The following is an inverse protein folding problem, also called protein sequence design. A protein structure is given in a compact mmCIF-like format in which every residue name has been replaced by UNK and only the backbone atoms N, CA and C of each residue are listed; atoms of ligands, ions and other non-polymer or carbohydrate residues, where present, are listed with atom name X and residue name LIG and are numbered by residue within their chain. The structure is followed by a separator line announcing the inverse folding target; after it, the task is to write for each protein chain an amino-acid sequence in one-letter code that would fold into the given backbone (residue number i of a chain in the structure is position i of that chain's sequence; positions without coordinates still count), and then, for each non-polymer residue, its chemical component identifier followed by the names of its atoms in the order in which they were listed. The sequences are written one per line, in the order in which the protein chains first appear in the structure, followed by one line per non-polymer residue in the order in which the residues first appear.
data_IF_320475103148
#
_entry.id   IF_320475103148
#
_cell.length_a   1.000
_cell.length_b   1.000
_cell.length_c   1.000
_cell.angle_alpha   90.00
_cell.angle_beta   90.00
_cell.angle_gamma   90.00
#
_symmetry.space_group_name_H-M   'P 1'
#
loop_
_entity.id
_entity.type
_entity.pdbx_description
1 polymer ?
#
# COMPACT_ATOMS: atom_id res chain seq x y z
N UNK A 1 -30.16 -27.70 -30.60
CA UNK A 1 -29.70 -26.13 -31.18
C UNK A 1 -28.52 -25.79 -29.86
N UNK A 2 -27.49 -26.69 -30.06
CA UNK A 2 -26.39 -26.27 -28.76
C UNK A 2 -25.24 -26.12 -29.90
N UNK A 3 -24.93 -24.97 -30.08
CA UNK A 3 -23.55 -24.74 -30.50
C UNK A 3 -22.76 -23.43 -30.06
N UNK A 4 -23.77 -22.50 -29.27
CA UNK A 4 -23.66 -21.15 -28.74
C UNK A 4 -22.89 -21.43 -27.50
N UNK A 5 -23.11 -21.84 -26.36
CA UNK A 5 -22.06 -21.57 -25.40
C UNK A 5 -21.20 -22.00 -25.20
N UNK A 6 -20.45 -22.90 -25.96
CA UNK A 6 -18.67 -22.30 -26.09
C UNK A 6 -18.22 -21.22 -26.96
N UNK A 7 -18.65 -20.49 -27.86
CA UNK A 7 -18.30 -19.65 -28.16
C UNK A 7 -18.11 -18.87 -27.42
N UNK A 8 -19.36 -17.83 -26.74
CA UNK A 8 -19.53 -17.22 -26.09
C UNK A 8 -18.46 -17.35 -24.36
N UNK A 9 -17.80 -18.32 -24.11
CA UNK A 9 -17.24 -18.41 -23.08
C UNK A 9 -15.70 -18.15 -23.42
N UNK A 10 -15.18 -18.42 -25.08
CA UNK A 10 -13.96 -17.91 -25.28
C UNK A 10 -14.17 -16.49 -25.38
N UNK A 11 -15.43 -15.82 -25.79
CA UNK A 11 -15.23 -14.16 -26.05
C UNK A 11 -15.31 -13.84 -24.54
N UNK A 12 -15.88 -14.06 -23.67
CA UNK A 12 -15.91 -13.44 -22.49
C UNK A 12 -14.35 -13.48 -21.77
N UNK A 13 -13.75 -14.90 -21.67
CA UNK A 13 -12.50 -15.01 -21.21
C UNK A 13 -11.49 -13.79 -21.77
N UNK A 14 -11.76 -13.61 -23.00
CA UNK A 14 -11.21 -12.76 -23.90
C UNK A 14 -10.82 -11.26 -23.71
N UNK A 15 -12.12 -10.84 -23.23
CA UNK A 15 -12.35 -9.91 -23.50
C UNK A 15 -11.87 -9.56 -21.55
N UNK A 16 -11.93 -10.63 -20.79
CA UNK A 16 -11.69 -10.52 -19.32
C UNK A 16 -10.01 -10.12 -19.50
N UNK A 17 -9.58 -10.89 -20.21
CA UNK A 17 -7.92 -10.53 -20.53
C UNK A 17 -7.85 -9.18 -21.07
N UNK A 18 -8.16 -8.63 -22.15
CA UNK A 18 -8.32 -7.19 -22.82
C UNK A 18 -8.17 -5.84 -21.40
N UNK A 19 -9.72 -6.55 -20.85
CA UNK A 19 -9.99 -5.35 -19.45
C UNK A 19 -8.48 -5.18 -18.19
N UNK A 20 -8.42 -6.72 -18.25
CA UNK A 20 -6.99 -6.39 -17.39
C UNK A 20 -5.52 -5.85 -18.04
N UNK A 21 -5.37 -5.80 -19.08
CA UNK A 21 -4.19 -5.84 -19.91
C UNK A 21 -4.79 -4.19 -20.18
N UNK A 22 -5.60 -3.15 -20.48
CA UNK A 22 -6.12 -1.82 -20.39
C UNK A 22 -5.91 -1.23 -18.99
N UNK A 23 -6.45 -1.49 -18.02
CA UNK A 23 -6.08 -1.11 -16.69
C UNK A 23 -4.83 -1.30 -16.02
N UNK A 24 -4.19 -2.71 -16.55
CA UNK A 24 -2.46 -2.48 -16.31
C UNK A 24 -1.36 -1.45 -16.93
N UNK A 25 -2.42 -1.14 -18.51
CA UNK A 25 -1.93 -0.04 -19.28
C UNK A 25 -1.69 1.63 -18.39
N UNK A 26 -3.00 2.13 -18.12
CA UNK A 26 -3.45 3.00 -17.35
C UNK A 26 -2.86 2.86 -16.44
N UNK A 27 -2.45 1.58 -15.27
CA UNK A 27 -1.86 2.29 -13.89
C UNK A 27 -0.43 2.39 -14.82
N UNK A 28 0.22 1.77 -15.72
CA UNK A 28 1.55 1.77 -15.91
C UNK A 28 1.85 3.47 -15.82
N UNK A 29 0.54 4.03 -17.06
CA UNK A 29 0.82 5.17 -17.00
C UNK A 29 0.95 6.59 -16.41
N UNK A 30 -0.26 5.71 -14.98
CA UNK A 30 -0.34 7.01 -13.87
C UNK A 30 1.23 7.06 -12.92
N UNK A 31 1.86 5.45 -13.08
CA UNK A 31 3.17 5.47 -12.63
C UNK A 31 4.04 6.21 -13.10
N UNK A 32 4.09 6.25 -14.58
CA UNK A 32 5.17 6.96 -15.20
C UNK A 32 5.03 8.78 -14.87
N UNK A 33 3.83 8.98 -14.85
CA UNK A 33 3.45 10.43 -14.99
C UNK A 33 4.02 11.00 -13.56
N UNK A 34 3.58 9.97 -12.43
CA UNK A 34 3.92 10.43 -10.99
C UNK A 34 5.50 10.22 -10.88
N UNK A 35 6.35 9.82 -11.50
CA UNK A 35 7.57 9.31 -11.35
C UNK A 35 8.11 10.50 -12.54
N UNK A 36 7.98 10.67 -13.30
CA UNK A 36 8.52 12.27 -14.23
C UNK A 36 7.75 13.47 -13.47
N UNK A 37 6.85 13.44 -13.16
CA UNK A 37 6.56 14.55 -11.95
C UNK A 37 7.66 15.02 -10.82
N UNK A 38 7.83 13.69 -10.06
CA UNK A 38 8.77 13.50 -9.05
C UNK A 38 10.42 14.21 -9.35
N UNK A 39 10.35 13.63 -10.78
CA UNK A 39 12.33 14.34 -11.49
C UNK A 39 12.35 15.61 -12.09
N UNK A 40 10.54 15.92 -12.32
CA UNK A 40 10.69 16.71 -13.64
C UNK A 40 11.70 17.50 -13.24
N UNK A 41 12.10 18.48 -12.68
CA UNK A 41 13.15 19.46 -11.91
C UNK A 41 14.28 18.91 -12.54
N UNK A 42 15.01 17.79 -12.38
CA UNK A 42 15.96 17.13 -12.35
C UNK A 42 16.38 16.87 -13.70
N UNK A 43 15.33 16.68 -14.79
CA UNK A 43 15.43 16.18 -15.95
C UNK A 43 15.75 17.80 -16.70
N UNK A 44 14.95 17.96 -16.05
CA UNK A 44 14.69 19.89 -17.22
C UNK A 44 16.16 20.36 -16.77
N UNK A 45 16.59 20.38 -15.93
CA UNK A 45 17.97 21.22 -15.52
C UNK A 45 19.16 19.88 -16.51
N UNK A 46 18.96 18.61 -16.59
CA UNK A 46 19.54 17.82 -17.48
C UNK A 46 19.75 18.42 -19.05
N UNK A 47 18.58 18.81 -18.96
CA UNK A 47 18.14 19.10 -20.74
C UNK A 47 18.96 20.94 -21.10
N UNK A 48 18.59 21.17 -20.07
CA UNK A 48 19.57 22.31 -20.60
C UNK A 48 20.60 22.62 -20.60
N UNK A 49 21.46 21.82 -19.74
CA UNK A 49 23.09 21.79 -19.62
C UNK A 49 23.24 21.19 -21.17
N UNK A 50 22.47 19.97 -21.28
CA UNK A 50 23.06 19.21 -22.72
C UNK A 50 22.54 20.41 -24.07
N UNK A 51 21.67 21.35 -24.00
CA UNK A 51 21.66 22.40 -24.86
C UNK A 51 23.15 23.12 -24.88
N UNK A 52 23.95 23.69 -23.47
CA UNK A 52 24.66 24.34 -23.16
C UNK A 52 25.71 23.74 -23.69
N UNK A 53 26.26 22.26 -23.95
CA UNK A 53 27.21 21.71 -23.92
C UNK A 53 27.01 21.83 -25.83
N UNK A 54 25.93 21.58 -26.32
CA UNK A 54 25.87 22.07 -27.75
C UNK A 54 26.19 23.29 -28.37
N UNK A 55 25.69 24.49 -27.21
CA UNK A 55 25.88 25.79 -27.88
C UNK A 55 27.10 26.14 -27.80
N UNK A 56 27.78 26.28 -26.57
CA UNK A 56 29.20 26.65 -25.97
C UNK A 56 30.70 26.02 -25.49
N UNK A 57 30.33 24.60 -26.29
CA UNK A 57 31.68 23.69 -26.20
C UNK A 57 31.95 23.82 -25.11
N UNK A 58 31.55 23.86 -23.74
CA UNK A 58 32.07 23.94 -21.92
C UNK A 58 31.56 22.20 -21.67
N UNK A 59 32.55 21.48 -21.00
CA UNK A 59 33.03 20.18 -21.08
C UNK A 59 31.80 19.43 -19.46
N UNK A 60 30.83 19.34 -19.99
CA UNK A 60 30.09 19.03 -18.50
C UNK A 60 29.61 17.59 -18.36
N UNK A 61 30.44 16.94 -19.30
CA UNK A 61 30.49 15.36 -19.15
C UNK A 61 30.34 14.27 -18.12
N UNK A 62 31.61 14.78 -17.35
CA UNK A 62 31.37 14.30 -15.86
C UNK A 62 30.69 14.63 -15.11
N UNK A 63 30.17 15.89 -15.19
CA UNK A 63 28.82 16.21 -14.00
C UNK A 63 27.62 15.68 -14.41
N UNK A 64 27.44 15.45 -15.80
CA UNK A 64 25.82 14.85 -15.97
C UNK A 64 26.18 13.53 -15.62
N UNK A 65 27.50 12.52 -16.14
CA UNK A 65 27.31 10.99 -15.86
C UNK A 65 26.65 11.24 -14.15
N UNK A 66 28.01 11.56 -13.40
CA UNK A 66 27.36 11.82 -11.74
C UNK A 66 25.81 11.73 -11.62
N UNK A 67 25.01 12.84 -12.17
CA UNK A 67 23.55 12.86 -12.01
C UNK A 67 23.24 12.07 -12.50
N UNK A 68 22.92 11.42 -13.45
CA UNK A 68 22.28 10.30 -13.93
C UNK A 68 22.77 9.14 -13.27
N UNK A 69 23.59 8.38 -12.80
CA UNK A 69 24.09 7.63 -11.85
C UNK A 69 22.97 8.09 -10.52
N UNK A 70 22.94 9.36 -10.10
CA UNK A 70 22.72 9.56 -8.99
C UNK A 70 21.07 9.33 -8.94
N UNK A 71 20.61 9.89 -10.07
CA UNK A 71 18.77 9.73 -10.09
C UNK A 71 18.64 8.37 -10.85
N UNK A 72 19.15 7.06 -11.41
CA UNK A 72 18.94 5.73 -11.59
C UNK A 72 19.64 4.88 -9.99
N UNK A 73 19.80 5.89 -9.18
CA UNK A 73 20.29 4.72 -7.92
C UNK A 73 19.12 5.11 -7.37
N UNK A 74 18.59 6.59 -7.31
CA UNK A 74 17.22 6.68 -6.38
C UNK A 74 15.89 6.47 -6.70
N UNK A 75 15.92 6.05 -8.49
CA UNK A 75 14.64 5.47 -9.65
C UNK A 75 14.84 3.49 -8.65
N UNK A 76 15.85 3.11 -8.88
CA UNK A 76 15.98 1.30 -8.20
C UNK A 76 15.70 1.77 -7.19
N UNK A 77 16.09 2.69 -6.33
CA UNK A 77 15.54 2.59 -4.70
C UNK A 77 13.80 2.77 -4.50
N UNK A 78 13.22 3.28 -5.10
CA UNK A 78 11.84 3.42 -5.20
C UNK A 78 11.44 2.00 -5.79
N UNK A 79 11.85 1.57 -6.67
CA UNK A 79 11.44 0.33 -7.45
C UNK A 79 11.64 -0.70 -6.84
N UNK A 80 12.52 -0.79 -6.10
CA UNK A 80 12.89 -2.09 -4.90
C UNK A 80 11.98 -2.25 -3.89
N UNK A 81 11.38 -0.52 -3.32
CA UNK A 81 10.73 -0.55 -2.10
C UNK A 81 9.52 -1.28 -2.54
N UNK A 82 8.91 -0.30 -4.06
CA UNK A 82 7.83 -0.75 -4.19
C UNK A 82 7.47 -2.53 -4.41
N UNK A 83 9.02 -3.36 -4.86
CA UNK A 83 8.62 -5.00 -5.16
C UNK A 83 8.40 -5.31 -3.29
N UNK A 84 9.16 -4.18 -2.46
CA UNK A 84 8.57 -5.45 -1.12
C UNK A 84 7.34 -5.36 -0.69
N UNK A 85 6.89 -6.38 -0.55
CA UNK A 85 6.16 -6.58 -0.13
C UNK A 85 5.96 -7.30 1.46
N UNK A 86 5.55 -7.41 2.26
CA UNK A 86 5.66 -7.79 3.61
C UNK A 86 5.40 -9.56 3.34
N UNK A 87 6.72 -10.05 3.84
CA UNK A 87 6.15 -11.43 3.65
C UNK A 87 5.11 -12.40 4.92
N UNK A 88 4.89 -11.79 5.47
CA UNK A 88 3.99 -12.50 6.54
C UNK A 88 2.51 -11.39 6.41
N UNK A 89 2.31 -10.70 5.76
CA UNK A 89 0.84 -9.91 5.84
C UNK A 89 0.69 -9.44 4.54
N UNK A 90 1.72 -9.41 3.34
CA UNK A 90 1.26 -8.79 1.97
C UNK A 90 1.36 -7.20 1.58
N UNK A 91 1.34 -6.56 3.01
CA UNK A 91 1.31 -5.49 2.53
C UNK A 91 2.49 -4.52 1.76
N UNK A 92 2.09 -3.73 0.78
CA UNK A 92 3.10 -3.23 -0.04
C UNK A 92 3.76 -1.66 0.43
N UNK A 93 2.94 -1.55 1.74
CA UNK A 93 3.16 0.10 1.93
C UNK A 93 3.53 -0.16 3.77
N UNK A 94 4.54 0.47 4.10
CA UNK A 94 4.67 0.46 5.54
C UNK A 94 6.07 1.59 6.01
N UNK A 95 6.11 2.27 7.15
CA UNK A 95 7.04 3.36 7.47
C UNK A 95 7.98 2.99 7.25
N UNK A 96 8.56 1.62 7.93
CA UNK A 96 10.03 0.92 7.64
C UNK A 96 9.83 -0.63 6.86
N UNK A 97 10.72 -0.67 6.70
CA UNK A 97 10.79 -2.26 5.66
C UNK A 97 12.44 -2.80 6.63
N UNK A 98 12.06 -4.12 7.26
CA UNK A 98 13.24 -4.64 7.60
C UNK A 98 13.35 -6.20 7.12
N UNK A 99 14.70 -6.30 7.42
CA UNK A 99 15.06 -7.75 6.82
C UNK A 99 14.98 -8.73 7.10
N UNK A 100 14.13 -9.86 6.56
CA UNK A 100 13.68 -10.92 7.69
C UNK A 100 14.42 -12.40 7.09
N UNK A 101 14.38 -12.45 5.94
CA UNK A 101 15.68 -13.17 5.29
C UNK A 101 16.43 -12.94 4.24
N UNK A 102 17.06 -13.84 3.07
CA UNK A 102 18.36 -13.33 2.18
C UNK A 102 17.18 -12.25 1.38
N UNK A 103 15.80 -12.52 0.63
CA UNK A 103 15.34 -11.65 -0.22
C UNK A 103 13.57 -11.23 0.52
N UNK A 104 14.02 -11.48 2.07
CA UNK A 104 11.87 -11.29 2.22
C UNK A 104 12.25 -10.11 2.92
N UNK A 105 11.58 -9.60 3.17
CA UNK A 105 11.21 -8.26 4.26
C UNK A 105 9.53 -8.45 4.61
N UNK A 106 9.68 -7.46 6.14
CA UNK A 106 8.71 -7.55 7.08
C UNK A 106 8.50 -6.05 7.22
N UNK A 107 7.14 -5.62 7.09
CA UNK A 107 6.38 -4.51 7.34
C UNK A 107 6.85 -4.40 9.34
N UNK A 108 6.90 -3.31 9.69
CA UNK A 108 7.03 -2.50 10.83
C UNK A 108 6.43 -2.99 11.94
N UNK A 109 4.48 -3.28 11.48
CA UNK A 109 4.13 -3.73 12.41
C UNK A 109 4.16 -5.56 12.36
N UNK A 110 4.78 -6.36 11.63
CA UNK A 110 5.29 -7.93 11.85
C UNK A 110 6.64 -8.19 11.91
N UNK A 111 7.44 -7.00 11.81
CA UNK A 111 8.27 -7.16 12.67
C UNK A 111 8.51 -6.82 14.16
N UNK A 112 7.93 -5.68 14.48
CA UNK A 112 7.92 -5.37 15.96
C UNK A 112 6.98 -6.94 16.79
N UNK A 113 5.94 -7.40 16.18
CA UNK A 113 4.95 -8.44 16.68
C UNK A 113 5.98 -9.45 16.94
N UNK A 114 6.97 -9.65 15.84
CA UNK A 114 8.20 -11.04 15.57
C UNK A 114 9.00 -11.18 17.26
N UNK A 115 9.64 -9.80 17.16
CA UNK A 115 9.92 -9.48 18.07
C UNK A 115 9.87 -9.93 19.49
N UNK A 116 8.70 -9.27 19.79
CA UNK A 116 7.87 -9.14 20.89
C UNK A 116 7.31 -10.75 21.50
N UNK A 117 7.21 -11.45 20.48
CA UNK A 117 5.96 -12.56 20.60
C UNK A 117 7.01 -13.67 20.54
N UNK A 118 8.17 -13.57 19.69
CA UNK A 118 8.88 -14.75 19.20
C UNK A 118 8.64 -15.69 17.75
N UNK A 119 7.47 -15.30 17.78
CA UNK A 119 6.88 -16.04 16.29
C UNK A 119 6.37 -14.69 15.78
N UNK A 120 6.10 -15.25 14.26
CA UNK A 120 5.38 -14.37 13.34
C UNK A 120 3.44 -14.55 13.66
N UNK A 121 3.16 -13.06 13.39
CA UNK A 121 1.80 -12.77 13.42
C UNK A 121 1.16 -13.38 12.40
N UNK A 122 0.25 -14.72 13.37
CA UNK A 122 -0.52 -14.71 12.07
C UNK A 122 -1.35 -14.36 11.42
N UNK A 123 -1.25 -14.55 9.79
CA UNK A 123 -2.02 -13.99 9.02
C UNK A 123 -3.26 -13.51 9.88
N UNK A 124 -3.91 -12.78 9.76
CA UNK A 124 -5.32 -12.62 10.14
C UNK A 124 -5.70 -13.11 8.45
N UNK A 125 -5.81 -14.49 8.28
CA UNK A 125 -6.98 -15.25 8.00
C UNK A 125 -8.48 -14.06 8.32
N UNK A 126 -8.68 -12.96 8.10
CA UNK A 126 -9.60 -12.29 8.53
C UNK A 126 -10.69 -13.71 8.45
N UNK A 127 -11.17 -14.42 9.67
CA UNK A 127 -12.00 -15.55 9.61
C UNK A 127 -13.26 -14.66 9.80
N UNK A 128 -14.08 -15.06 8.40
CA UNK A 128 -15.13 -14.05 8.51
C UNK A 128 -15.87 -13.10 9.34
N UNK A 129 -15.08 -12.50 9.61
CA UNK A 129 -15.11 -11.19 10.93
C UNK A 129 -16.56 -10.92 10.72
N UNK A 130 -18.08 -11.31 11.29
CA UNK A 130 -18.93 -10.27 12.05
C UNK A 130 -18.83 -9.61 12.95
N UNK A 131 -19.26 -8.32 13.11
CA UNK A 131 -19.26 -7.18 14.30
C UNK A 131 -20.36 -7.86 15.24
N UNK A 132 -19.65 -8.59 16.37
CA UNK A 132 -20.10 -9.19 17.56
C UNK A 132 -22.02 -8.64 18.03
N UNK A 133 -21.93 -7.20 17.68
CA UNK A 133 -22.94 -6.04 18.07
C UNK A 133 -24.02 -5.92 16.61
N UNK A 134 -23.68 -5.98 15.70
CA UNK A 134 -24.31 -5.82 14.39
C UNK A 134 -24.44 -7.11 13.35
N UNK A 135 -23.10 -8.19 13.11
CA UNK A 135 -23.11 -9.38 12.63
C UNK A 135 -22.69 -8.47 11.56
N UNK A 136 -22.43 -6.86 10.81
CA UNK A 136 -21.82 -6.93 9.99
C UNK A 136 -20.62 -7.19 9.19
N UNK A 137 -20.40 -7.61 8.50
CA UNK A 137 -18.78 -8.10 7.66
C UNK A 137 -18.10 -7.39 6.99
N UNK A 138 -18.76 -6.29 6.90
CA UNK A 138 -17.97 -5.09 5.98
C UNK A 138 -17.55 -4.07 7.21
N UNK A 139 -16.28 -3.15 7.08
CA UNK A 139 -15.78 -2.24 8.06
C UNK A 139 -14.61 -1.94 7.64
N UNK A 140 -14.45 -0.23 7.93
CA UNK A 140 -13.04 0.06 7.48
C UNK A 140 -12.31 0.00 8.76
N UNK A 141 -12.21 -0.56 9.58
CA UNK A 141 -11.60 -1.13 10.86
C UNK A 141 -12.69 -1.96 11.69
N UNK A 142 -11.56 -2.75 12.63
CA UNK A 142 -12.06 -4.15 13.04
C UNK A 142 -11.39 -3.68 14.31
N UNK A 143 -12.38 -3.53 15.77
CA UNK A 143 -11.79 -3.66 17.28
C UNK A 143 -11.84 -4.81 18.16
N UNK A 144 -11.26 -4.55 18.96
CA UNK A 144 -11.71 -5.75 19.95
C UNK A 144 -12.89 -5.54 20.83
N UNK A 145 -13.85 -6.71 21.18
CA UNK A 145 -14.37 -6.72 22.60
C UNK A 145 -14.25 -6.67 23.48
N UNK A 146 -14.75 -6.56 24.84
CA UNK A 146 -14.50 -7.14 26.18
C UNK A 146 -14.83 -8.58 25.61
N UNK A 147 -15.71 -9.21 25.35
CA UNK A 147 -15.57 -10.96 25.10
C UNK A 147 -14.15 -11.48 24.50
N UNK A 148 -13.52 -12.18 24.91
CA UNK A 148 -12.58 -12.66 24.27
C UNK A 148 -12.91 -13.63 23.10
N UNK A 149 -12.03 -13.52 22.21
CA UNK A 149 -12.11 -13.65 20.12
C UNK A 149 -13.21 -12.89 19.49
N UNK A 150 -13.76 -12.06 20.15
CA UNK A 150 -14.72 -11.31 19.65
C UNK A 150 -14.66 -9.97 18.79
N UNK A 151 -15.10 -9.34 17.90
CA UNK A 151 -14.66 -8.29 17.27
C UNK A 151 -15.78 -7.36 17.01
N UNK A 152 -15.60 -5.84 17.35
CA UNK A 152 -16.54 -4.83 17.05
C UNK A 152 -16.47 -4.10 15.65
N UNK A 153 -17.39 -3.62 14.76
CA UNK A 153 -16.98 -3.06 14.06
C UNK A 153 -16.69 -1.55 14.10
N UNK A 154 -15.96 -0.37 13.46
CA UNK A 154 -15.77 0.93 14.05
C UNK A 154 -17.32 1.81 14.38
N UNK A 155 -18.20 1.43 13.52
CA UNK A 155 -19.72 2.23 13.92
C UNK A 155 -19.73 1.89 15.12
N UNK A 156 -19.91 0.50 15.65
CA UNK A 156 -20.02 -0.10 17.20
C UNK A 156 -19.33 0.31 18.16
N UNK A 157 -18.03 0.30 18.14
CA UNK A 157 -17.09 1.10 18.79
C UNK A 157 -17.43 2.55 19.19
N UNK A 158 -17.39 3.12 18.14
CA UNK A 158 -17.65 4.77 17.97
C UNK A 158 -18.72 5.29 19.15
N UNK A 159 -19.92 3.93 18.56
CA UNK A 159 -20.97 4.45 19.62
C UNK A 159 -20.66 4.08 21.51
N UNK A 160 -20.12 2.93 21.89
CA UNK A 160 -19.79 2.22 22.62
C UNK A 160 -18.89 3.62 23.32
N UNK A 161 -17.56 4.21 23.20
CA UNK A 161 -16.81 5.13 23.46
C UNK A 161 -17.92 6.19 23.45
N UNK A 162 -18.67 6.85 22.32
CA UNK A 162 -19.46 8.24 23.39
C UNK A 162 -20.35 7.97 24.32
N UNK A 163 -21.13 6.45 24.34
CA UNK A 163 -21.87 6.00 25.85
C UNK A 163 -20.78 6.08 27.03
N UNK A 164 -19.59 5.29 27.10
CA UNK A 164 -18.58 5.82 28.24
C UNK A 164 -18.70 6.87 28.72
N UNK A 165 -18.28 7.32 27.56
CA UNK A 165 -18.06 9.33 27.99
C UNK A 165 -19.14 9.97 28.22
N UNK A 166 -20.25 10.05 27.96
CA UNK A 166 -21.46 10.33 29.03
C UNK A 166 -21.44 9.51 30.09
N UNK A 167 -21.56 8.52 30.12
CA UNK A 167 -21.40 8.00 31.91
C UNK A 167 -20.42 8.62 32.59
N UNK A 168 -19.65 8.81 32.43
CA UNK A 168 -18.23 9.14 32.90
C UNK A 168 -18.26 10.83 33.24
N UNK A 169 -19.44 11.58 32.43
CA UNK A 169 -19.77 13.05 32.68
C UNK A 169 -21.25 12.84 33.69
N UNK A 170 -21.98 11.92 33.37
CA UNK A 170 -23.17 11.63 34.67
C UNK A 170 -22.91 11.35 36.01
N UNK A 171 -21.58 10.65 35.96
CA UNK A 171 -21.27 10.21 37.28
C UNK A 171 -20.33 11.29 38.42
N UNK A 172 -19.77 12.32 37.34
CA UNK A 172 -19.16 13.87 37.92
C UNK A 172 -20.35 14.75 38.86
N UNK A 173 -20.95 14.50 37.96
CA UNK A 173 -21.96 15.52 38.07
C UNK A 173 -23.36 14.81 39.53
N UNK A 174 -23.05 13.89 40.02
CA UNK A 174 -23.77 13.54 41.14
C UNK A 174 -22.91 13.54 41.98
N UNK A 175 -21.95 13.92 42.76
CA UNK A 175 -21.45 14.15 43.78
C UNK A 175 -21.59 15.79 44.28
N UNK A 176 -22.55 15.92 44.53
CA UNK A 176 -22.93 17.57 45.65
C UNK A 176 -24.13 17.26 46.21
#
# INVERSE_FOLDING_TARGET
MDNNYYETSILDESLEKINKKELLNENIESYKNKLLSSYWMEINLIGYKIELLEKQKVDYTKELENRFIYIGNKIRRIIERNKLNCFNCRVTQTKHWYKYLKEHYLCQPCHDFKIYNGKMRTERITPDRKCYTCEATKTSNWYRHSIPEQYICKSCYDKQQKMTKVNKKASRKGID
#
